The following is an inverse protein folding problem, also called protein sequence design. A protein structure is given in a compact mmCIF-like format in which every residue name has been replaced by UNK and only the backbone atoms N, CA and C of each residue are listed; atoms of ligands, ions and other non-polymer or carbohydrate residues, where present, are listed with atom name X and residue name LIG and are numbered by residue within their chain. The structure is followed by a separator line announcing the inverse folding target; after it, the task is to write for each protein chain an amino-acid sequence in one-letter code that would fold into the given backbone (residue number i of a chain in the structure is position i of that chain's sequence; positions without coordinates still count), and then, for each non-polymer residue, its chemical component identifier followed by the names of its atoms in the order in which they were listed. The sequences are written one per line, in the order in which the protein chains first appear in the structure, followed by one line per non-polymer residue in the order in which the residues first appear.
data_IF_939103965651
#
_entry.id   IF_939103965651
#
_cell.length_a   1.000
_cell.length_b   1.000
_cell.length_c   1.000
_cell.angle_alpha   90.00
_cell.angle_beta   90.00
_cell.angle_gamma   90.00
#
_symmetry.space_group_name_H-M   'P 1'
#
loop_
_entity.id
_entity.type
_entity.pdbx_description
1 polymer ?
#
# COMPACT_ATOMS: atom_id res chain seq x y z
N UNK A 1 5.00 12.63 10.74
CA UNK A 1 4.86 13.61 9.56
C UNK A 1 4.40 14.64 9.62
N UNK A 2 5.21 15.57 9.85
CA UNK A 2 4.97 17.09 9.59
C UNK A 2 4.35 17.09 8.56
N UNK A 3 3.64 18.59 8.15
CA UNK A 3 2.71 19.17 6.79
C UNK A 3 4.17 19.48 5.58
N UNK A 4 4.79 19.59 5.92
CA UNK A 4 6.54 19.84 5.13
C UNK A 4 6.52 18.27 4.44
N UNK A 5 6.88 17.36 5.45
CA UNK A 5 7.12 15.74 5.08
C UNK A 5 5.99 15.51 4.00
N UNK A 6 4.54 15.63 4.35
CA UNK A 6 3.64 15.04 3.53
C UNK A 6 3.64 15.76 1.87
N UNK A 7 3.84 17.11 2.04
CA UNK A 7 4.18 17.67 0.79
C UNK A 7 5.07 17.41 -0.18
N UNK A 8 6.15 17.02 0.17
CA UNK A 8 7.20 16.44 -0.52
C UNK A 8 6.96 15.11 -0.92
N UNK A 9 6.30 13.94 -0.40
CA UNK A 9 5.54 13.27 -0.70
C UNK A 9 4.85 13.24 -1.66
N UNK A 10 3.95 14.16 -1.75
CA UNK A 10 2.80 14.15 -2.61
C UNK A 10 3.76 14.91 -4.05
N UNK A 11 4.50 15.89 -3.75
CA UNK A 11 4.90 16.40 -5.03
C UNK A 11 6.10 15.53 -5.53
N UNK A 12 6.73 14.33 -5.20
CA UNK A 12 7.49 12.82 -5.40
C UNK A 12 6.78 11.89 -6.05
N UNK A 13 5.35 11.99 -5.87
CA UNK A 13 4.38 10.32 -6.40
C UNK A 13 3.52 11.01 -7.09
N UNK A 14 3.16 12.49 -7.20
CA UNK A 14 2.43 12.82 -8.00
C UNK A 14 2.08 12.32 -9.78
N UNK A 15 1.42 11.90 -10.09
CA UNK A 15 0.92 11.85 -11.37
C UNK A 15 1.02 12.51 -12.95
N UNK A 16 0.71 14.08 -11.87
CA UNK A 16 0.27 15.04 -12.85
C UNK A 16 0.58 16.38 -11.58
N UNK A 17 0.91 17.58 -12.63
CA UNK A 17 1.20 18.91 -12.08
C UNK A 17 -0.46 19.16 -11.32
N UNK A 18 -0.31 19.37 -9.70
CA UNK A 18 -0.88 19.62 -9.32
C UNK A 18 -1.66 18.33 -8.48
N UNK A 19 -1.50 17.21 -9.00
CA UNK A 19 -1.77 16.15 -8.07
C UNK A 19 -1.61 15.90 -6.94
N UNK A 20 -2.87 15.79 -6.08
CA UNK A 20 -2.75 15.67 -4.40
C UNK A 20 -3.42 14.66 -4.08
N UNK A 21 -4.05 13.92 -4.64
CA UNK A 21 -5.53 12.74 -4.62
C UNK A 21 -5.33 11.50 -5.21
N UNK A 22 -4.34 11.33 -5.94
CA UNK A 22 -4.27 10.22 -6.65
C UNK A 22 -4.05 8.84 -5.91
N UNK A 23 -4.89 7.55 -6.53
CA UNK A 23 -4.25 6.68 -5.71
C UNK A 23 -2.66 6.43 -5.06
N UNK A 24 -1.95 6.84 -5.97
CA UNK A 24 -0.37 6.83 -6.21
C UNK A 24 0.39 7.53 -4.94
N UNK A 25 0.05 8.86 -4.75
CA UNK A 25 -0.11 9.89 -3.99
C UNK A 25 -0.41 9.44 -2.16
N UNK A 26 -1.94 8.82 -2.60
CA UNK A 26 -2.27 8.23 -0.97
C UNK A 26 -1.64 7.26 -0.69
N UNK A 27 -1.33 6.01 -1.18
CA UNK A 27 0.37 4.91 -1.44
C UNK A 27 0.88 5.48 -0.60
N UNK A 28 1.75 6.21 -1.60
CA UNK A 28 2.69 6.77 -0.35
C UNK A 28 2.60 7.26 0.67
N UNK A 29 1.89 8.40 1.22
CA UNK A 29 2.02 9.24 2.37
C UNK A 29 1.07 8.02 3.33
N UNK A 30 0.44 6.76 2.90
CA UNK A 30 -0.09 5.77 3.79
C UNK A 30 1.02 5.50 4.47
N UNK A 31 1.89 4.80 3.20
CA UNK A 31 3.17 3.65 3.70
C UNK A 31 3.90 4.67 4.47
N UNK A 32 4.40 5.78 4.55
CA UNK A 32 5.25 6.42 5.29
C UNK A 32 4.65 6.75 6.67
N UNK A 33 2.97 6.59 6.29
CA UNK A 33 2.80 6.85 8.11
C UNK A 33 2.18 5.68 8.99
N UNK A 34 1.96 4.91 8.32
CA UNK A 34 2.31 2.90 8.73
C UNK A 34 3.63 3.16 9.03
N UNK A 35 4.63 3.08 8.58
CA UNK A 35 6.26 2.87 8.08
C UNK A 35 6.30 3.23 10.33
N UNK A 36 6.37 4.59 10.15
CA UNK A 36 6.43 5.29 11.38
C UNK A 36 5.70 4.46 12.71
N UNK A 37 4.26 5.07 12.47
CA UNK A 37 3.17 3.85 13.35
C UNK A 37 3.93 2.70 13.86
N UNK A 38 4.37 1.58 12.92
CA UNK A 38 5.24 0.20 13.01
C UNK A 38 6.00 0.67 14.14
N UNK A 39 7.24 2.06 13.88
CA UNK A 39 8.12 2.04 15.15
C UNK A 39 7.97 2.61 16.43
N UNK A 40 6.94 3.29 16.14
CA UNK A 40 6.24 3.92 17.67
C UNK A 40 5.64 2.64 18.24
N UNK A 41 5.47 1.90 17.51
CA UNK A 41 4.14 0.46 18.14
C UNK A 41 4.80 -0.67 18.83
N UNK A 42 6.78 -0.85 18.67
CA UNK A 42 7.94 -1.43 18.81
C UNK A 42 7.93 -1.42 20.11
N UNK A 43 8.02 0.11 20.37
CA UNK A 43 8.16 0.57 21.29
C UNK A 43 7.03 0.68 22.16
N UNK A 44 6.14 1.06 22.10
CA UNK A 44 4.91 0.88 22.77
C UNK A 44 3.78 0.14 22.57
N UNK A 45 4.66 -1.27 23.01
CA UNK A 45 3.59 -2.69 22.20
C UNK A 45 2.14 -2.71 23.11
N UNK A 46 1.77 -2.21 24.54
CA UNK A 46 -0.04 -1.82 24.66
C UNK A 46 -0.33 -1.12 24.35
N UNK A 47 -0.22 -0.19 22.94
CA UNK A 47 -1.04 1.39 22.69
C UNK A 47 -1.68 0.00 21.32
N UNK A 48 -2.83 -0.32 21.84
CA UNK A 48 -4.13 -0.93 21.02
C UNK A 48 -4.87 0.03 20.01
N UNK A 49 -4.87 1.29 20.40
CA UNK A 49 -5.85 2.29 19.76
C UNK A 49 -4.85 2.51 18.42
N UNK A 50 -3.63 2.77 18.71
CA UNK A 50 -3.06 2.73 17.46
C UNK A 50 -2.66 1.58 17.17
N UNK A 51 -2.31 0.37 17.35
CA UNK A 51 -2.86 -0.98 16.44
C UNK A 51 -3.72 -1.01 15.50
N UNK A 52 -5.24 -0.71 16.40
CA UNK A 52 -6.22 -0.93 15.42
C UNK A 52 -6.43 0.24 14.15
N UNK A 53 -5.62 1.47 14.16
CA UNK A 53 -5.52 2.77 13.26
C UNK A 53 -4.40 1.99 12.17
N UNK A 54 -3.63 1.27 12.29
CA UNK A 54 -2.28 0.98 11.61
C UNK A 54 -3.17 -0.14 10.95
N UNK A 55 -3.78 -1.24 12.11
CA UNK A 55 -4.37 -2.34 10.97
C UNK A 55 -5.61 -1.56 9.95
N UNK A 56 -6.22 -0.47 9.68
CA UNK A 56 -6.99 0.28 9.17
C UNK A 56 -6.71 0.81 8.24
N UNK A 57 -4.74 1.64 8.13
CA UNK A 57 -4.54 2.31 7.41
C UNK A 57 -3.81 1.25 6.56
N UNK A 58 -3.41 -0.38 6.95
CA UNK A 58 -3.13 -1.02 6.08
C UNK A 58 -3.30 -1.53 5.27
N UNK A 59 -5.42 -1.91 5.49
CA UNK A 59 -6.12 -2.03 4.51
C UNK A 59 -6.53 -1.48 3.61
N UNK A 60 -6.67 -0.18 4.29
CA UNK A 60 -6.97 0.73 3.23
C UNK A 60 -6.00 1.06 2.25
N UNK A 61 -4.61 1.02 2.07
CA UNK A 61 -3.79 0.90 1.41
C UNK A 61 -3.63 -0.30 0.43
N UNK A 62 -3.88 -1.46 1.23
CA UNK A 62 -4.38 -2.63 -0.16
C UNK A 62 -5.18 -2.28 -0.89
N UNK A 63 -6.44 -2.14 -0.31
CA UNK A 63 -7.76 -1.42 -1.71
C UNK A 63 -6.98 -0.80 -2.64
N UNK A 64 -6.52 0.19 -2.10
CA UNK A 64 -5.87 1.25 -2.86
C UNK A 64 -4.73 0.57 -4.18
N UNK A 65 -4.09 -0.27 -3.80
CA UNK A 65 -3.19 -1.22 -4.57
C UNK A 65 -3.80 -2.13 -5.35
N UNK A 66 -4.84 -2.89 -4.68
CA UNK A 66 -5.83 -3.24 -6.00
C UNK A 66 -6.25 -2.69 -6.92
N UNK A 67 -6.92 -1.68 -6.58
CA UNK A 67 -7.77 -0.09 -8.01
C UNK A 67 -6.41 -0.20 -8.79
N UNK A 68 -4.92 0.20 -8.01
CA UNK A 68 -4.04 0.14 -9.10
C UNK A 68 -3.69 -0.99 -10.41
N UNK A 69 -3.61 -1.87 -9.04
CA UNK A 69 -3.45 -3.05 -10.04
C UNK A 69 -4.29 -3.38 -11.05
N UNK A 70 -5.64 -3.44 -11.19
CA UNK A 70 -7.12 -3.84 -12.13
C UNK A 70 -6.42 -2.77 -13.14
N UNK A 71 -6.42 -1.35 -12.98
CA UNK A 71 -6.64 -0.49 -13.81
C UNK A 71 -5.12 -0.56 -14.53
N UNK A 72 -3.85 -0.79 -13.86
CA UNK A 72 -2.72 -0.10 -14.66
C UNK A 72 -1.17 -1.36 -13.77
N UNK A 73 -1.31 -2.45 -14.49
CA UNK A 73 -0.47 -3.43 -13.72
C UNK A 73 1.06 -3.09 -13.33
N UNK A 74 1.65 -2.24 -14.52
CA UNK A 74 2.97 -1.94 -14.57
C UNK A 74 3.22 -0.70 -13.71
N UNK A 75 1.86 0.37 -13.68
CA UNK A 75 2.12 1.42 -12.27
C UNK A 75 2.16 0.43 -11.14
N UNK A 76 1.81 -0.24 -10.76
CA UNK A 76 1.53 -1.42 -9.61
C UNK A 76 2.70 -1.72 -9.17
N UNK A 77 3.57 -2.53 -10.24
CA UNK A 77 4.87 -3.20 -9.75
C UNK A 77 5.85 -2.01 -9.91
N UNK A 78 5.53 -0.35 -10.68
CA UNK A 78 6.72 0.33 -10.53
C UNK A 78 6.59 1.19 -9.36
N UNK A 79 5.09 1.18 -8.62
CA UNK A 79 4.88 1.97 -7.15
C UNK A 79 5.28 1.17 -6.25
N UNK A 80 4.90 -0.14 -5.85
CA UNK A 80 5.54 -0.89 -4.96
C UNK A 80 7.06 -1.73 -5.13
N UNK A 81 7.41 -1.44 -6.09
CA UNK A 81 9.33 -1.37 -6.02
C UNK A 81 9.87 -0.08 -5.76
N UNK A 82 9.21 1.25 -6.00
CA UNK A 82 9.96 2.42 -5.53
C UNK A 82 9.60 2.50 -4.20
N UNK A 83 8.42 2.02 -3.17
CA UNK A 83 7.94 2.28 -2.08
C UNK A 83 8.74 1.02 -0.95
N UNK A 84 8.99 -0.24 -1.83
CA UNK A 84 9.57 -1.41 -0.71
C UNK A 84 8.33 -2.27 -0.50
N UNK A 85 6.89 -2.11 -1.12
CA UNK A 85 5.83 -3.00 -0.81
C UNK A 85 6.11 -4.05 -1.11
N UNK A 86 5.70 -5.64 -0.43
CA UNK A 86 6.02 -6.98 -0.65
C UNK A 86 4.58 -6.53 -2.11
N UNK A 87 4.59 -7.68 -2.98
CA UNK A 87 3.97 -8.09 -3.64
C UNK A 87 2.57 -8.71 -3.33
N UNK A 88 1.65 -8.61 -2.85
CA UNK A 88 0.54 -9.63 -1.54
C UNK A 88 -0.93 -9.83 -3.03
N UNK A 89 -1.06 -9.03 -3.89
CA UNK A 89 -1.82 -8.91 -5.16
C UNK A 89 -1.55 -10.17 -6.13
N UNK A 90 -0.59 -10.28 -6.23
CA UNK A 90 -0.01 -11.11 -7.71
C UNK A 90 0.47 -13.05 -7.11
N UNK A 91 0.45 -12.63 -6.08
CA UNK A 91 0.96 -13.89 -5.63
C UNK A 91 -0.32 -14.76 -5.28
N UNK A 92 -1.18 -13.87 -4.33
CA UNK A 92 -2.88 -14.59 -4.28
C UNK A 92 -3.15 -14.68 -5.44
N UNK A 93 -3.32 -13.99 -6.99
CA UNK A 93 -3.95 -14.24 -7.49
C UNK A 93 -3.03 -15.73 -8.69
N UNK A 94 -2.10 -15.72 -8.85
CA UNK A 94 -1.21 -16.91 -9.40
C UNK A 94 -1.83 -18.04 -8.48
N UNK A 95 -1.79 -17.83 -7.13
CA UNK A 95 -1.34 -18.92 -5.96
C UNK A 95 -3.27 -19.82 -6.67
N UNK A 96 -3.89 -18.59 -6.44
CA UNK A 96 -5.90 -19.03 -7.14
C UNK A 96 -5.75 -19.63 -8.06
N UNK A 97 -5.05 -18.79 -8.92
CA UNK A 97 -4.74 -19.88 -10.59
C UNK A 97 -4.31 -21.37 -10.57
N UNK A 98 -3.25 -21.32 -9.80
CA UNK A 98 -2.99 -22.79 -9.72
C UNK A 98 -4.11 -23.68 -9.05
N UNK A 99 -4.41 -22.79 -7.78
CA UNK A 99 -5.78 -24.01 -7.02
C UNK A 99 -6.95 -24.52 -8.14
N UNK A 100 -7.09 -23.54 -8.70
CA UNK A 100 -8.42 -23.73 -9.81
C UNK A 100 -8.39 -24.76 -11.14
N UNK A 101 -6.99 -24.42 -11.19
CA UNK A 101 -6.54 -25.53 -12.34
C UNK A 101 -6.23 -27.20 -11.83
N UNK A 102 -5.55 -27.24 -10.45
CA UNK A 102 -5.73 -28.33 -9.67
C UNK A 102 -6.81 -29.13 -9.56
N UNK A 103 -8.23 -28.27 -9.14
CA UNK A 103 -9.46 -28.72 -9.43
C UNK A 103 -10.07 -29.31 -10.19
N UNK A 104 -9.69 -28.81 -12.11
CA UNK A 104 -10.57 -29.13 -13.07
C UNK A 104 -9.77 -29.92 -13.40
N UNK A 105 -8.40 -30.94 -12.96
CA UNK A 105 -7.80 -32.36 -13.48
C UNK A 105 -8.49 -33.28 -13.00
N UNK A 106 -9.18 -33.13 -11.35
CA UNK A 106 -10.01 -34.32 -10.68
C UNK A 106 -11.18 -34.31 -10.94
#
# INVERSE_FOLDING_TARGET
MTQAEKQAIIKEYAIHEGDTGSAQVQVAVLTTRINELTEHLKIHKKDHHSRRGLLKMVGHRRNLLAYIYKNDVQEYRDLIAKLGIRNTIERNTADAEVEVKAEAED
#
